data_IF_842979415352
#
_entry.id   IF_842979415352
#
_cell.length_a   1.000
_cell.length_b   1.000
_cell.length_c   1.000
_cell.angle_alpha   90.00
_cell.angle_beta   90.00
_cell.angle_gamma   90.00
#
_symmetry.space_group_name_H-M   'P 1'
#
loop_
_entity.id
_entity.type
_entity.pdbx_description
1 polymer ?
#
# COMPACT_ATOMS: atom_id res chain seq x y z
N UNK A 1 9.68 -5.26 16.86
CA UNK A 1 8.01 -5.49 16.89
C UNK A 1 7.37 -5.22 15.77
N UNK A 2 6.26 -5.78 14.94
CA UNK A 2 5.63 -5.34 13.62
C UNK A 2 5.32 -4.51 13.81
N UNK A 3 5.22 -3.65 12.86
CA UNK A 3 4.45 -2.21 12.57
C UNK A 3 3.44 -2.51 11.82
N UNK A 4 2.19 -1.35 11.96
CA UNK A 4 0.97 -1.70 11.00
C UNK A 4 1.35 -0.68 9.91
N UNK A 5 0.78 -1.14 8.64
CA UNK A 5 0.83 -0.52 7.21
C UNK A 5 -0.32 -0.40 7.03
N UNK A 6 -0.93 0.73 5.26
CA UNK A 6 -2.02 1.01 5.03
C UNK A 6 -1.73 1.21 3.65
N UNK A 7 -1.96 0.16 2.99
CA UNK A 7 -1.93 0.37 1.34
C UNK A 7 -3.25 0.86 0.55
N UNK A 8 -3.16 1.98 0.23
CA UNK A 8 -3.89 2.17 -0.85
C UNK A 8 -3.42 2.30 -2.09
N UNK A 9 -4.81 0.99 -3.17
CA UNK A 9 -4.60 0.52 -3.98
C UNK A 9 -5.37 1.80 -5.11
N UNK A 10 -4.74 2.49 -5.87
CA UNK A 10 -5.14 3.94 -6.24
C UNK A 10 -5.14 3.53 -7.99
N UNK A 11 -5.95 4.68 -8.88
CA UNK A 11 -5.76 4.62 -10.19
C UNK A 11 -5.76 5.99 -10.65
N UNK A 12 -4.80 6.18 -12.11
CA UNK A 12 -5.38 7.30 -12.49
C UNK A 12 -6.76 7.69 -12.96
N UNK A 13 -7.13 9.16 -12.85
CA UNK A 13 -6.00 10.18 -12.60
C UNK A 13 -6.46 10.94 -11.31
N UNK A 14 -7.37 9.65 -10.22
CA UNK A 14 -8.17 10.49 -8.66
C UNK A 14 -6.62 9.62 -8.04
N UNK A 15 -5.99 9.95 -7.29
CA UNK A 15 -5.04 9.24 -6.12
C UNK A 15 -5.68 9.16 -4.74
N UNK A 16 -6.52 10.36 -4.88
CA UNK A 16 -7.03 10.83 -3.55
C UNK A 16 -8.40 10.33 -2.85
N UNK A 17 -9.31 8.90 -4.11
CA UNK A 17 -10.09 8.23 -4.23
C UNK A 17 -9.42 7.02 -4.31
N UNK A 18 -9.02 6.26 -3.45
CA UNK A 18 -8.86 4.82 -3.26
C UNK A 18 -9.46 4.09 -3.88
N UNK A 19 -9.60 3.09 -4.81
CA UNK A 19 -10.29 1.80 -5.41
C UNK A 19 -10.30 0.97 -4.21
N UNK A 20 -9.56 0.49 -3.40
CA UNK A 20 -9.46 -0.09 -1.93
C UNK A 20 -8.40 -0.16 -1.43
N UNK A 21 -8.38 -0.10 -0.06
CA UNK A 21 -7.61 -0.13 1.19
C UNK A 21 -7.50 -1.31 2.00
N UNK A 22 -5.84 -1.86 2.00
CA UNK A 22 -5.69 -2.51 2.89
C UNK A 22 -4.59 -2.35 4.29
N UNK A 23 -5.52 -2.87 5.30
CA UNK A 23 -4.47 -2.78 6.74
C UNK A 23 -3.60 -4.23 6.67
N UNK A 24 -1.96 -3.94 6.91
CA UNK A 24 -1.54 -5.11 7.46
C UNK A 24 -0.42 -4.86 8.48
N UNK A 25 -0.20 -5.89 9.20
CA UNK A 25 0.92 -5.73 9.73
C UNK A 25 2.70 -6.44 9.20
N UNK A 26 3.91 -5.70 9.30
CA UNK A 26 4.70 -6.55 8.87
C UNK A 26 6.09 -6.53 9.63
N UNK A 27 7.21 -7.33 10.18
CA UNK A 27 8.04 -7.22 10.72
C UNK A 27 9.36 -6.25 10.47
N UNK A 28 9.10 -6.19 9.50
CA UNK A 28 10.47 -4.85 8.89
C UNK A 28 9.92 -4.60 7.20
N UNK A 29 9.82 -3.33 6.94
CA UNK A 29 10.12 -2.60 5.58
C UNK A 29 10.19 -3.82 4.16
N UNK A 30 11.12 -4.71 4.70
CA UNK A 30 10.95 -5.46 3.45
C UNK A 30 10.02 -6.54 3.10
N UNK A 31 9.85 -6.74 4.63
CA UNK A 31 8.28 -7.51 4.34
C UNK A 31 6.94 -7.06 3.96
N UNK A 32 7.05 -5.30 4.58
CA UNK A 32 5.76 -4.47 4.26
C UNK A 32 5.64 -4.41 2.65
N UNK A 33 6.81 -4.20 1.56
CA UNK A 33 6.88 -3.84 0.60
C UNK A 33 6.51 -4.85 -0.12
N UNK A 34 6.95 -6.51 -0.07
CA UNK A 34 6.64 -7.82 -0.62
C UNK A 34 4.69 -7.94 -0.60
N UNK A 35 4.07 -7.72 1.11
CA UNK A 35 2.81 -7.96 1.62
C UNK A 35 1.81 -6.83 0.01
N UNK A 36 2.58 -5.79 0.24
CA UNK A 36 1.87 -4.45 -0.21
C UNK A 36 1.83 -5.37 -1.78
N UNK A 37 2.64 -5.58 -2.21
CA UNK A 37 3.42 -6.23 -3.32
C UNK A 37 2.57 -7.16 -4.58
N UNK A 38 2.00 -8.33 -3.53
CA UNK A 38 1.04 -9.27 -3.57
C UNK A 38 -0.10 -8.98 -3.45
N UNK A 39 -0.43 -7.73 -2.34
CA UNK A 39 -1.90 -7.27 -2.43
C UNK A 39 -2.70 -6.38 -3.70
N UNK A 40 -1.50 -5.66 -4.08
CA UNK A 40 -1.71 -5.04 -5.27
C UNK A 40 -1.98 -5.80 -6.32
N UNK A 41 -1.33 -6.92 -6.80
CA UNK A 41 -1.56 -7.68 -7.57
C UNK A 41 -2.71 -8.70 -7.75
N UNK A 42 -3.31 -9.17 -6.64
CA UNK A 42 -4.59 -9.71 -6.02
C UNK A 42 -5.98 -8.92 -6.11
N UNK A 43 -6.00 -7.20 -5.91
CA UNK A 43 -6.21 -6.40 -6.34
C UNK A 43 -6.93 -6.31 -7.62
N UNK A 44 -8.43 -6.60 -7.45
CA UNK A 44 -8.96 -6.52 -8.75
C UNK A 44 -9.24 -4.85 -9.31
N UNK A 45 -9.36 -4.81 -10.55
CA UNK A 45 -8.99 -3.29 -10.86
C UNK A 45 -8.57 -3.07 -12.40
N UNK A 46 -8.87 -1.89 -12.71
CA UNK A 46 -7.60 -1.57 -14.02
C UNK A 46 -6.13 -1.39 -13.76
N UNK A 47 -5.72 -2.20 -15.08
CA UNK A 47 -3.95 -2.46 -15.34
C UNK A 47 -3.15 -1.13 -14.59
N UNK A 48 -3.78 0.46 -14.50
CA UNK A 48 -2.87 0.90 -14.30
C UNK A 48 -2.70 1.21 -13.05
N UNK A 49 -3.12 0.50 -11.81
CA UNK A 49 -3.72 0.78 -10.51
C UNK A 49 -1.82 0.72 -10.26
N UNK A 50 -1.64 1.52 -9.09
CA UNK A 50 -0.57 1.31 -7.95
C UNK A 50 -1.26 1.34 -6.60
N UNK A 51 0.12 1.23 -5.64
CA UNK A 51 0.14 0.95 -4.18
C UNK A 51 0.65 2.57 -3.48
N UNK A 52 -0.35 2.81 -3.21
CA UNK A 52 0.65 4.30 -2.10
C UNK A 52 0.69 3.46 -0.57
N UNK A 53 1.67 3.02 0.06
CA UNK A 53 2.00 2.48 1.02
C UNK A 53 2.50 3.50 2.08
N UNK A 54 1.82 3.42 3.28
CA UNK A 54 2.10 4.22 4.19
C UNK A 54 2.51 3.41 5.86
N UNK A 55 2.89 3.30 6.45
CA UNK A 55 3.24 3.34 8.05
C UNK A 55 2.69 3.69 9.22
N UNK A 56 2.23 3.25 10.23
CA UNK A 56 1.84 3.79 11.23
C UNK A 56 2.72 3.70 12.39
N UNK A 57 3.51 4.68 12.42
CA UNK A 57 5.08 5.25 13.43
C UNK A 57 4.32 5.07 14.93
N UNK A 58 3.23 4.54 15.47
CA UNK A 58 2.43 4.74 16.82
C UNK A 58 2.16 6.28 17.04
N UNK A 59 1.83 7.17 15.92
CA UNK A 59 1.21 8.60 16.12
C UNK A 59 0.03 8.07 15.27
N UNK A 60 -1.16 9.00 15.69
CA UNK A 60 -2.23 9.01 14.85
C UNK A 60 -2.18 9.68 13.78
N UNK A 61 -1.35 9.15 12.99
CA UNK A 61 -1.19 9.35 11.35
C UNK A 61 -0.36 8.84 11.11
N UNK A 62 -0.87 8.00 9.85
CA UNK A 62 -0.17 7.10 8.98
C UNK A 62 0.96 8.14 7.87
N UNK A 63 2.06 7.81 8.11
CA UNK A 63 2.95 8.39 7.51
C UNK A 63 3.02 7.81 6.11
N UNK A 64 3.25 8.60 4.79
CA UNK A 64 3.46 7.75 3.14
C UNK A 64 5.09 7.21 2.85
N UNK A 65 5.24 5.91 2.97
CA UNK A 65 6.15 5.20 2.96
C UNK A 65 6.80 5.16 1.97
N UNK A 66 6.38 4.79 0.77
CA UNK A 66 6.58 4.26 -0.82
C UNK A 66 5.30 4.34 -1.57
N UNK A 67 5.57 4.42 -2.92
CA UNK A 67 4.87 4.08 -4.13
C UNK A 67 5.16 2.75 -4.86
N UNK A 68 4.40 1.81 -4.97
CA UNK A 68 4.11 0.37 -5.30
C UNK A 68 4.07 0.58 -6.34
N UNK A 69 4.71 -0.02 -7.58
CA UNK A 69 3.85 -0.22 -9.17
C UNK A 69 4.23 -1.43 -9.26
N UNK A 70 3.76 -2.32 -9.95
CA UNK A 70 3.36 -3.59 -10.71
C UNK A 70 4.52 -3.67 -11.58
N UNK A 71 5.38 -4.22 -11.83
CA UNK A 71 6.47 -4.43 -12.98
C UNK A 71 5.67 -4.98 -14.43
N UNK A 72 6.12 -3.85 -15.02
CA UNK A 72 5.11 -3.80 -16.63
C UNK A 72 5.70 -4.81 -17.46
#
# INVERSE_FOLDING_TARGET
>A
MAEEYRLDIVTDPDPDTPLDIAYFTAVDADAAVRCAQYLLTTAAGPDDRYGELYVHTGTDRAVHYDTIHLPA
#
